data_IF_411276152351
#
_entry.id   IF_411276152351
#
_cell.length_a   1.000
_cell.length_b   1.000
_cell.length_c   1.000
_cell.angle_alpha   90.00
_cell.angle_beta   90.00
_cell.angle_gamma   90.00
#
_symmetry.space_group_name_H-M   'P 1'
#
loop_
_entity.id
_entity.type
_entity.pdbx_description
1 polymer ?
#
# COMPACT_ATOMS: atom_id res chain seq x y z
N UNK A 1 -18.90 -4.67 12.60
CA UNK A 1 -19.10 -3.49 11.82
C UNK A 1 -18.53 -3.93 10.45
N UNK A 2 -19.15 -3.84 9.01
CA UNK A 2 -18.46 -3.85 8.13
C UNK A 2 -17.80 -2.60 7.74
N UNK A 3 -16.62 -2.32 7.79
CA UNK A 3 -16.04 -1.22 6.63
C UNK A 3 -16.16 -1.74 5.37
N UNK A 4 -17.01 -0.79 4.58
CA UNK A 4 -17.55 -1.29 3.55
C UNK A 4 -16.57 -0.53 2.52
N UNK A 5 -15.57 -1.58 1.85
CA UNK A 5 -14.28 -1.12 0.90
C UNK A 5 -14.87 0.50 -0.01
N UNK A 6 -14.09 0.66 -0.13
CA UNK A 6 -13.92 2.14 -1.11
C UNK A 6 -13.49 1.72 -2.34
N UNK A 7 -14.97 2.24 -3.57
CA UNK A 7 -14.29 2.11 -4.85
C UNK A 7 -13.59 3.66 -5.19
N UNK A 8 -12.64 3.32 -6.01
CA UNK A 8 -11.97 4.03 -6.26
C UNK A 8 -11.18 4.32 -8.14
N UNK A 9 -11.52 5.40 -9.00
CA UNK A 9 -11.91 5.55 -9.92
C UNK A 9 -10.54 6.46 -10.66
N UNK A 10 -9.80 6.23 -11.53
CA UNK A 10 -8.54 6.82 -12.33
C UNK A 10 -8.86 6.95 -13.65
N UNK A 11 -9.39 8.58 -14.05
CA UNK A 11 -9.45 8.35 -15.34
C UNK A 11 -9.14 9.28 -15.93
N UNK A 12 -7.90 9.15 -17.23
CA UNK A 12 -7.33 9.63 -17.67
C UNK A 12 -6.33 10.51 -17.12
N UNK A 13 -5.58 9.82 -15.61
CA UNK A 13 -4.82 10.43 -14.89
C UNK A 13 -3.70 10.72 -15.31
N UNK A 14 -3.33 11.49 -15.21
CA UNK A 14 -1.69 12.15 -15.50
C UNK A 14 -1.13 12.92 -14.68
N UNK A 15 0.52 13.08 -14.29
CA UNK A 15 0.94 14.00 -13.45
C UNK A 15 2.40 14.54 -13.96
N UNK A 16 2.31 15.70 -14.23
CA UNK A 16 3.85 16.64 -14.37
C UNK A 16 4.06 17.24 -13.45
N UNK A 17 5.12 17.28 -12.88
CA UNK A 17 5.76 18.30 -11.51
C UNK A 17 6.71 19.35 -12.33
N UNK A 18 6.67 20.20 -11.58
CA UNK A 18 7.28 21.84 -12.18
C UNK A 18 5.97 22.99 -12.72
N UNK A 19 6.67 24.03 -12.44
CA UNK A 19 5.93 24.73 -12.88
C UNK A 19 7.18 26.27 -13.80
N UNK A 20 6.72 26.34 -14.75
CA UNK A 20 7.06 27.47 -16.00
C UNK A 20 8.31 26.77 -16.76
N UNK A 21 8.93 27.26 -17.58
CA UNK A 21 9.01 27.49 -18.73
C UNK A 21 10.26 26.41 -19.19
N UNK A 22 10.94 25.46 -17.73
CA UNK A 22 10.98 24.13 -17.73
C UNK A 22 10.77 23.19 -18.05
N UNK A 23 11.03 22.37 -18.71
CA UNK A 23 10.37 20.95 -19.79
C UNK A 23 9.75 20.18 -18.06
N UNK A 24 8.96 20.52 -17.72
CA UNK A 24 8.42 19.97 -15.81
C UNK A 24 8.80 18.23 -15.93
N UNK A 25 8.84 17.45 -15.07
CA UNK A 25 9.04 16.30 -15.13
C UNK A 25 7.45 15.34 -15.06
N UNK A 26 7.27 14.86 -16.10
CA UNK A 26 6.28 13.72 -16.38
C UNK A 26 6.76 12.51 -15.43
N UNK A 27 5.58 12.41 -14.54
CA UNK A 27 5.93 11.34 -13.67
C UNK A 27 5.21 10.17 -13.89
N UNK A 28 3.69 10.60 -14.28
CA UNK A 28 2.68 9.58 -14.77
C UNK A 28 2.04 10.20 -16.02
N UNK A 29 2.15 9.28 -17.33
CA UNK A 29 1.31 9.27 -18.33
C UNK A 29 -0.27 9.14 -18.39
N UNK A 30 -1.14 9.22 -19.00
CA UNK A 30 -2.78 8.56 -19.23
C UNK A 30 -2.97 7.59 -18.13
N UNK A 31 -3.35 7.00 -17.39
CA UNK A 31 -3.90 6.03 -16.16
C UNK A 31 -4.93 6.14 -16.13
N UNK A 32 -6.05 4.89 -16.67
CA UNK A 32 -6.72 4.60 -16.80
C UNK A 32 -7.17 2.98 -15.94
N UNK A 33 -7.44 3.54 -14.34
CA UNK A 33 -7.65 2.21 -13.93
C UNK A 33 -9.13 2.34 -12.68
N UNK A 34 -9.68 1.08 -12.30
CA UNK A 34 -10.94 1.26 -11.58
C UNK A 34 -10.63 0.08 -10.36
N UNK A 35 -10.59 0.02 -8.91
CA UNK A 35 -10.74 -0.33 -7.75
C UNK A 35 -11.68 -0.74 -7.54
N UNK A 36 -11.99 -2.07 -7.36
CA UNK A 36 -13.43 -2.17 -6.81
C UNK A 36 -13.47 -2.16 -5.30
N UNK A 37 -14.49 -2.10 -4.62
CA UNK A 37 -15.11 -2.15 -3.31
C UNK A 37 -14.23 -3.19 -2.41
N UNK A 38 -13.28 -3.21 -1.82
CA UNK A 38 -13.33 -4.32 -0.67
C UNK A 38 -12.33 -5.54 -1.25
N UNK A 39 -11.63 -4.93 -2.94
CA UNK A 39 -10.52 -5.69 -3.54
C UNK A 39 -9.13 -5.36 -2.99
N UNK A 40 -8.01 -5.76 -2.70
CA UNK A 40 -6.51 -5.97 -2.95
C UNK A 40 -6.00 -5.76 -3.93
N UNK A 41 -5.36 -4.79 -4.52
CA UNK A 41 -4.69 -4.61 -5.59
C UNK A 41 -2.71 -4.19 -5.35
N UNK A 42 -1.62 -4.69 -6.16
CA UNK A 42 -0.87 -4.55 -6.15
C UNK A 42 -0.56 -3.98 -7.01
N UNK A 43 0.67 -2.52 -6.62
CA UNK A 43 1.11 -1.89 -8.06
C UNK A 43 2.56 -1.90 -7.76
N UNK A 44 3.06 -2.55 -9.42
CA UNK A 44 4.54 -3.61 -8.92
C UNK A 44 5.16 -2.54 -10.56
N UNK A 45 6.73 -2.11 -10.33
CA UNK A 45 7.13 -1.37 -11.49
C UNK A 45 8.72 -0.87 -11.14
N UNK A 46 9.42 -0.12 -11.61
CA UNK A 46 10.78 0.25 -11.88
C UNK A 46 10.66 1.28 -10.64
N UNK A 47 12.04 1.46 -10.01
CA UNK A 47 12.38 2.39 -9.43
C UNK A 47 12.05 3.77 -10.32
N UNK A 48 11.31 4.87 -9.50
CA UNK A 48 10.98 5.85 -10.03
C UNK A 48 10.16 6.21 -11.12
N UNK A 49 9.69 4.79 -11.26
CA UNK A 49 8.37 5.12 -12.42
C UNK A 49 6.91 5.50 -12.06
N UNK A 50 6.40 6.33 -10.80
CA UNK A 50 5.56 6.70 -10.74
C UNK A 50 4.71 6.22 -9.45
N UNK A 51 4.96 5.07 -9.11
CA UNK A 51 3.99 4.37 -8.34
C UNK A 51 3.60 5.17 -7.21
N UNK A 52 4.16 5.58 -6.06
CA UNK A 52 4.16 6.42 -4.93
C UNK A 52 3.37 7.86 -5.31
N UNK A 53 3.39 7.97 -6.95
CA UNK A 53 2.85 9.79 -7.05
C UNK A 53 1.42 8.77 -7.35
N UNK A 54 1.27 7.59 -7.65
CA UNK A 54 -0.06 7.44 -7.93
C UNK A 54 -1.05 7.21 -7.13
N UNK A 55 -0.41 6.69 -5.70
CA UNK A 55 -1.02 6.12 -4.77
C UNK A 55 -1.19 7.50 -3.91
N UNK A 56 -0.39 8.87 -3.99
CA UNK A 56 -1.14 9.45 -3.33
C UNK A 56 -1.85 10.56 -4.15
N UNK A 57 -2.24 10.07 -5.71
CA UNK A 57 -3.42 10.53 -6.30
C UNK A 57 -4.17 10.29 -5.65
N UNK A 58 -4.49 8.65 -5.21
CA UNK A 58 -5.48 8.31 -5.07
C UNK A 58 -5.96 8.14 -3.44
N UNK A 59 -4.78 9.02 -2.73
CA UNK A 59 -4.73 9.90 -1.00
C UNK A 59 -5.79 10.79 -1.38
N UNK A 60 -5.35 11.41 -2.40
CA UNK A 60 -5.90 13.29 -2.53
C UNK A 60 -4.67 13.86 -2.05
N UNK A 61 -3.43 13.63 -1.74
CA UNK A 61 -2.77 14.09 -1.42
C UNK A 61 -2.17 14.89 -2.12
N UNK A 62 -1.80 14.80 -3.80
CA UNK A 62 -1.69 15.63 -4.38
C UNK A 62 -2.41 15.23 -5.50
N UNK A 63 -2.81 16.82 -6.68
CA UNK A 63 -3.69 16.68 -7.57
C UNK A 63 -2.98 16.34 -8.76
N UNK A 64 -3.93 15.26 -9.44
CA UNK A 64 -3.60 15.12 -10.91
C UNK A 64 -3.37 16.63 -11.91
N UNK A 65 -2.29 16.37 -12.96
CA UNK A 65 -2.06 17.32 -13.94
C UNK A 65 -3.13 17.58 -14.59
N UNK A 66 -3.82 16.45 -15.31
CA UNK A 66 -5.10 16.14 -16.27
C UNK A 66 -5.62 14.98 -15.65
N UNK A 67 -7.33 14.54 -15.92
CA UNK A 67 -7.81 13.68 -16.02
C UNK A 67 -8.54 13.91 -14.79
N UNK A 68 -8.75 12.69 -13.30
CA UNK A 68 -10.07 12.45 -12.34
C UNK A 68 -9.35 11.47 -11.59
N UNK A 69 -9.54 11.93 -10.35
CA UNK A 69 -9.49 10.57 -9.57
C UNK A 69 -10.68 10.57 -8.38
N UNK A 70 -11.85 9.26 -8.93
CA UNK A 70 -12.72 9.42 -7.61
C UNK A 70 -12.46 8.47 -6.81
N UNK A 71 -13.55 8.91 -5.53
CA UNK A 71 -13.32 8.32 -4.67
C UNK A 71 -14.57 8.51 -3.82
N UNK A 72 -15.61 7.58 -2.71
CA UNK A 72 -16.22 7.68 -1.75
C UNK A 72 -15.75 8.89 -1.00
N UNK A 73 -16.94 9.83 -0.69
CA UNK A 73 -17.15 10.90 0.02
C UNK A 73 -17.44 10.24 1.72
N UNK A 74 -16.85 10.88 2.59
CA UNK A 74 -16.60 10.50 3.74
C UNK A 74 -16.03 9.01 4.24
N UNK A 75 -14.85 8.62 3.28
CA UNK A 75 -14.58 7.09 3.42
C UNK A 75 -13.30 7.66 4.23
N UNK A 76 -12.60 7.03 5.28
CA UNK A 76 -11.41 7.23 6.19
C UNK A 76 -10.05 6.36 5.07
N UNK A 77 -9.30 6.98 4.89
CA UNK A 77 -8.38 6.65 4.00
C UNK A 77 -7.45 6.89 4.82
N UNK A 78 -7.01 5.86 5.27
CA UNK A 78 -5.31 6.07 6.04
C UNK A 78 -4.55 5.34 4.72
N UNK A 79 -2.96 5.95 5.17
CA UNK A 79 -1.65 6.30 3.75
C UNK A 79 -0.86 5.94 5.05
N UNK A 80 0.30 4.47 4.63
CA UNK A 80 1.23 3.94 4.97
C UNK A 80 2.46 4.64 3.69
N UNK A 81 3.39 5.15 4.38
CA UNK A 81 4.66 6.16 3.70
C UNK A 81 5.72 5.38 3.74
N UNK A 82 6.50 5.00 2.83
CA UNK A 82 7.85 3.95 2.70
C UNK A 82 8.67 4.48 3.92
N UNK A 83 8.63 6.02 4.54
CA UNK A 83 9.17 6.26 5.74
C UNK A 83 7.91 6.33 6.71
N UNK A 84 8.58 5.41 7.89
CA UNK A 84 7.38 5.26 8.88
C UNK A 84 6.70 6.41 9.20
N UNK A 85 7.53 7.48 8.98
CA UNK A 85 6.98 9.53 9.54
C UNK A 85 6.50 9.45 11.31
N UNK A 86 7.04 8.62 12.00
CA UNK A 86 6.65 8.48 13.19
C UNK A 86 7.03 10.06 13.99
N UNK A 87 5.90 10.60 15.12
CA UNK A 87 6.29 11.40 15.97
C UNK A 87 7.48 11.20 16.91
N UNK A 88 8.89 11.35 16.89
CA UNK A 88 9.62 10.73 18.14
C UNK A 88 9.88 11.08 19.44
N UNK A 89 9.01 12.23 20.11
CA UNK A 89 8.66 12.88 21.07
C UNK A 89 7.49 12.02 21.30
N UNK A 90 6.52 11.20 20.74
CA UNK A 90 5.42 10.12 21.43
C UNK A 90 5.62 9.14 21.20
N UNK A 91 5.27 8.48 22.23
CA UNK A 91 5.66 6.45 22.34
C UNK A 91 4.95 6.05 21.67
N UNK A 92 5.13 4.72 21.36
CA UNK A 92 4.76 3.32 20.50
C UNK A 92 3.22 3.49 20.94
N UNK A 93 2.46 3.51 21.64
CA UNK A 93 1.05 3.56 21.99
C UNK A 93 0.60 4.95 21.63
N UNK A 94 1.15 6.01 21.57
CA UNK A 94 0.66 7.02 21.49
C UNK A 94 0.89 7.75 19.76
N UNK A 95 1.72 7.16 19.36
CA UNK A 95 1.56 6.91 17.74
C UNK A 95 0.41 6.16 16.89
N UNK A 96 0.22 5.15 17.54
CA UNK A 96 -0.78 4.40 16.77
C UNK A 96 -1.82 4.67 17.15
N UNK A 97 -2.34 5.62 18.29
CA UNK A 97 -3.32 6.79 18.51
C UNK A 97 -3.94 7.64 17.76
N UNK A 98 -2.75 8.52 16.97
CA UNK A 98 -2.51 9.78 16.42
C UNK A 98 -3.52 9.62 15.35
N UNK A 99 -3.82 8.96 14.60
CA UNK A 99 -5.05 9.57 13.82
C UNK A 99 -5.78 9.40 14.06
N UNK A 100 -6.99 8.53 14.97
CA UNK A 100 -7.97 8.60 15.92
C UNK A 100 -8.15 9.69 16.58
N UNK A 101 -6.99 10.33 17.07
CA UNK A 101 -6.47 11.82 17.58
C UNK A 101 -6.86 12.85 17.19
N UNK A 102 -6.36 12.61 15.75
CA UNK A 102 -6.57 13.76 14.77
C UNK A 102 -8.24 13.97 14.31
N UNK A 103 -8.72 12.85 13.99
CA UNK A 103 -9.94 12.39 14.22
C UNK A 103 -11.51 13.20 14.65
N UNK A 104 -10.60 13.28 16.01
CA UNK A 104 -11.58 13.64 17.19
C UNK A 104 -12.31 12.62 17.77
N UNK A 105 -11.78 10.99 17.32
CA UNK A 105 -12.06 10.23 18.52
C UNK A 105 -12.07 10.29 19.91
N UNK A 106 -13.25 9.50 20.73
CA UNK A 106 -13.01 9.67 22.28
C UNK A 106 -11.86 8.48 22.25
N UNK A 107 -11.25 8.83 24.09
CA UNK A 107 -9.80 7.87 24.17
C UNK A 107 -10.15 6.52 24.38
N UNK A 108 -11.90 6.59 24.96
CA UNK A 108 -12.50 5.39 25.01
C UNK A 108 -12.64 3.97 24.09
N UNK A 109 -12.44 4.91 23.16
CA UNK A 109 -12.78 4.42 21.68
C UNK A 109 -11.65 3.82 20.45
N UNK A 110 -10.72 4.55 20.96
CA UNK A 110 -9.20 4.32 20.01
C UNK A 110 -8.35 3.89 20.74
N UNK A 111 -8.09 3.35 21.99
CA UNK A 111 -7.17 2.95 22.74
C UNK A 111 -7.45 1.26 22.88
N UNK A 112 -8.38 0.84 23.00
CA UNK A 112 -8.08 -0.69 22.29
C UNK A 112 -8.31 -0.59 21.13
N UNK A 113 -8.43 0.11 20.10
CA UNK A 113 -7.91 -0.20 18.80
C UNK A 113 -6.76 -0.25 18.40
N UNK A 114 -6.12 0.63 19.21
CA UNK A 114 -4.71 0.69 19.17
C UNK A 114 -3.94 0.02 19.44
N UNK A 115 -4.03 -0.19 20.90
CA UNK A 115 -3.79 -2.03 21.45
C UNK A 115 -3.65 -3.03 20.48
N UNK A 116 -4.81 -3.25 20.19
CA UNK A 116 -5.17 -4.46 18.67
C UNK A 116 -4.47 -4.88 17.83
N UNK A 117 -4.23 -3.01 17.01
CA UNK A 117 -3.47 -3.08 16.19
C UNK A 117 -2.16 -2.97 16.73
N UNK A 118 -1.49 -2.94 17.79
CA UNK A 118 0.12 -3.07 18.23
C UNK A 118 -0.09 -4.53 18.38
N UNK A 119 -0.72 -5.08 18.89
CA UNK A 119 -0.47 -7.09 18.93
C UNK A 119 -0.29 -7.13 17.39
N UNK A 120 -1.56 -7.16 16.94
CA UNK A 120 -1.55 -7.42 14.67
C UNK A 120 0.29 -7.41 14.54
N UNK A 121 0.77 -6.38 14.61
CA UNK A 121 1.89 -5.93 14.20
C UNK A 121 3.08 -6.62 14.89
N UNK A 122 2.69 -7.43 15.71
CA UNK A 122 4.21 -7.98 17.31
C UNK A 122 4.81 -6.70 17.74
N UNK A 123 3.95 -5.69 17.99
CA UNK A 123 4.46 -4.86 19.03
C UNK A 123 4.19 -4.78 20.38
N UNK A 124 3.06 -5.75 20.82
CA UNK A 124 2.94 -5.91 22.40
C UNK A 124 4.22 -6.33 23.32
N UNK A 125 4.12 -4.81 24.63
CA UNK A 125 5.25 -5.43 25.46
C UNK A 125 6.07 -4.01 25.17
N UNK A 126 5.45 -3.28 23.57
CA UNK A 126 6.93 -2.38 23.30
C UNK A 126 5.66 -1.08 23.81
N UNK A 127 4.64 -0.14 23.64
CA UNK A 127 3.66 0.35 23.91
C UNK A 127 4.39 1.52 24.54
N UNK A 128 5.22 1.63 25.72
CA UNK A 128 6.14 2.82 26.20
C UNK A 128 7.13 3.10 25.51
N UNK A 129 7.78 2.09 24.75
CA UNK A 129 9.25 2.45 23.91
C UNK A 129 9.07 3.75 23.34
N UNK A 130 10.11 4.57 22.87
CA UNK A 130 9.78 5.62 22.20
C UNK A 130 10.56 5.31 20.41
N UNK A 131 10.33 6.10 19.18
CA UNK A 131 10.96 5.36 18.29
C UNK A 131 12.23 5.48 18.28
N UNK A 132 13.08 5.71 18.37
CA UNK A 132 14.65 5.72 18.75
C UNK A 132 14.89 4.37 18.75
N UNK A 133 14.29 3.70 19.81
CA UNK A 133 14.43 2.50 20.48
C UNK A 133 13.70 1.30 19.76
N UNK A 134 13.41 1.85 18.80
CA UNK A 134 13.22 0.49 17.77
C UNK A 134 13.73 0.62 16.52
N UNK A 135 13.94 -0.90 16.15
CA UNK A 135 14.67 -1.18 14.89
C UNK A 135 13.69 -0.89 13.55
N UNK A 136 14.49 -0.05 12.38
CA UNK A 136 14.02 0.08 11.42
C UNK A 136 12.19 -0.51 11.13
N UNK A 137 12.75 -1.70 11.11
CA UNK A 137 11.47 -2.81 10.60
C UNK A 137 10.27 -2.70 11.89
N UNK A 138 10.45 -2.60 12.95
CA UNK A 138 9.46 -2.29 14.16
C UNK A 138 9.13 -1.15 14.10
N UNK A 139 9.66 0.12 13.41
CA UNK A 139 9.16 1.29 13.01
C UNK A 139 8.27 1.27 12.16
N UNK A 140 8.57 0.80 10.96
CA UNK A 140 7.02 0.52 9.61
C UNK A 140 6.12 -0.31 10.34
N UNK A 141 6.46 -1.49 11.28
CA UNK A 141 4.95 -2.08 11.56
C UNK A 141 4.21 -1.18 12.81
N UNK A 142 5.11 -0.04 13.16
CA UNK A 142 4.15 0.90 13.91
C UNK A 142 3.28 2.12 13.13
N UNK A 143 3.63 2.11 11.99
CA UNK A 143 3.10 3.12 10.87
C UNK A 143 2.03 2.12 10.61
N UNK A 144 2.31 1.02 10.20
CA UNK A 144 1.39 0.32 9.90
C UNK A 144 0.04 -0.15 11.04
N UNK A 145 0.54 0.00 12.16
CA UNK A 145 -0.70 -0.08 13.07
C UNK A 145 -1.24 0.65 13.74
N UNK A 146 -0.86 1.93 13.18
CA UNK A 146 -1.04 3.44 13.10
C UNK A 146 -2.13 3.55 12.57
N UNK A 147 -2.12 3.17 10.68
CA UNK A 147 -2.88 2.86 9.87
C UNK A 147 -4.05 2.04 9.99
N UNK A 148 -4.06 1.22 10.54
CA UNK A 148 -5.48 -0.13 10.97
C UNK A 148 -5.87 0.28 12.10
N UNK A 149 -5.65 0.71 13.12
CA UNK A 149 -5.90 1.61 14.26
C UNK A 149 -7.05 1.91 13.46
N UNK A 150 -7.30 2.98 12.98
CA UNK A 150 -8.30 3.97 12.13
C UNK A 150 -9.30 3.12 11.71
N UNK A 151 -9.04 2.10 11.06
CA UNK A 151 -10.15 0.77 10.76
C UNK A 151 -10.68 1.62 9.34
N UNK A 152 -9.95 1.66 8.30
CA UNK A 152 -10.08 2.59 7.14
C UNK A 152 -11.06 1.86 6.28
N UNK A 153 -11.64 2.98 5.35
CA UNK A 153 -12.20 1.86 4.08
C UNK A 153 -11.30 1.70 2.97
N UNK A 154 -10.60 2.79 2.97
CA UNK A 154 -9.24 2.95 1.95
C UNK A 154 -7.94 2.38 2.58
N UNK A 155 -7.28 1.52 2.09
CA UNK A 155 -5.43 1.61 2.91
C UNK A 155 -4.80 1.24 1.77
N UNK A 156 -4.33 2.55 1.22
CA UNK A 156 -2.91 2.38 0.74
C UNK A 156 -1.46 2.48 1.29
N UNK A 157 -0.59 1.53 0.72
CA UNK A 157 0.13 0.99 1.55
C UNK A 157 1.82 1.23 0.20
N UNK A 158 2.70 2.09 0.97
CA UNK A 158 3.76 2.57 -0.12
C UNK A 158 5.19 1.79 0.62
N UNK A 159 5.36 0.76 -0.37
CA UNK A 159 6.38 -0.02 0.40
C UNK A 159 6.57 -0.53 1.37
N UNK A 160 5.86 -0.62 2.64
CA UNK A 160 5.58 -0.79 3.32
C UNK A 160 6.42 -2.03 4.37
N UNK A 161 6.93 -3.08 3.52
CA UNK A 161 7.83 -3.95 4.20
C UNK A 161 9.02 -4.09 3.48
N UNK A 162 9.10 -2.95 2.98
CA UNK A 162 10.67 -2.98 2.12
C UNK A 162 11.57 -3.20 3.06
N UNK A 163 11.87 -2.37 4.42
CA UNK A 163 12.73 -2.46 5.51
C UNK A 163 12.27 -3.72 6.70
N UNK A 164 11.94 -4.84 6.21
CA UNK A 164 11.29 -5.91 7.48
C UNK A 164 12.24 -7.36 6.62
N UNK A 165 12.22 -8.01 7.62
CA UNK A 165 13.29 -8.94 7.22
C UNK A 165 12.24 -9.86 6.47
N UNK A 166 13.34 -11.28 6.18
CA UNK A 166 12.18 -12.07 5.11
C UNK A 166 10.72 -12.66 5.94
N UNK A 167 11.36 -13.24 7.06
CA UNK A 167 10.79 -13.96 7.80
C UNK A 167 9.44 -13.60 8.46
N UNK A 168 9.93 -11.92 9.09
CA UNK A 168 8.82 -11.44 9.80
C UNK A 168 7.71 -11.05 8.77
N UNK A 169 8.43 -11.00 7.38
CA UNK A 169 7.39 -9.82 6.10
C UNK A 169 6.54 -11.19 5.84
N UNK A 170 6.77 -12.10 5.88
CA UNK A 170 5.52 -13.22 5.24
C UNK A 170 4.63 -13.23 6.67
N UNK A 171 5.16 -13.56 7.64
CA UNK A 171 4.33 -13.48 8.89
C UNK A 171 3.18 -12.04 8.32
N UNK A 172 3.79 -11.11 8.31
CA UNK A 172 3.07 -9.71 8.57
C UNK A 172 2.11 -9.83 6.97
N UNK A 173 2.23 -10.28 5.89
CA UNK A 173 1.56 -10.40 4.93
C UNK A 173 0.33 -11.76 5.27
N UNK A 174 0.41 -12.68 5.99
CA UNK A 174 -0.32 -13.08 6.32
C UNK A 174 -1.75 -12.64 7.79
N UNK A 175 -1.13 -11.71 8.32
CA UNK A 175 -1.85 -10.99 8.75
C UNK A 175 -2.41 -10.10 8.48
N UNK A 176 -1.91 -9.49 7.62
CA UNK A 176 -2.49 -8.22 6.69
C UNK A 176 -3.98 -8.87 5.76
N UNK A 177 -3.34 -9.75 5.20
CA UNK A 177 -4.44 -10.76 4.36
C UNK A 177 -5.75 -11.29 4.95
N UNK A 178 -5.22 -11.72 6.70
CA UNK A 178 -6.17 -12.07 7.36
C UNK A 178 -7.33 -10.62 7.76
N UNK A 179 -6.37 -9.66 8.09
CA UNK A 179 -7.19 -8.59 8.53
C UNK A 179 -8.07 -7.90 7.31
N UNK A 180 -7.57 -7.72 6.15
CA UNK A 180 -8.19 -7.23 4.78
C UNK A 180 -9.35 -7.89 4.87
N UNK A 181 -9.41 -9.28 5.13
CA UNK A 181 -10.89 -10.35 4.69
C UNK A 181 -11.74 -9.78 5.94
N UNK A 182 -11.43 -10.13 7.11
CA UNK A 182 -12.16 -9.81 8.10
C UNK A 182 -12.85 -7.87 7.97
N UNK A 183 -12.04 -7.22 7.67
CA UNK A 183 -12.03 -5.50 8.17
C UNK A 183 -13.01 -5.06 6.39
N UNK A 184 -12.73 -5.81 5.40
CA UNK A 184 -13.52 -5.44 4.00
C UNK A 184 -12.95 -4.57 3.27
N UNK A 185 -11.74 -3.66 3.66
CA UNK A 185 -11.64 -2.31 3.13
C UNK A 185 -10.94 -2.54 1.85
N UNK A 186 -11.19 -1.27 0.65
CA UNK A 186 -10.31 -1.83 -0.37
C UNK A 186 -8.83 -1.81 -0.15
N UNK A 187 -7.50 -2.48 -0.26
CA UNK A 187 -6.61 -1.88 -0.42
C UNK A 187 -5.44 -2.01 -1.74
N UNK A 188 -4.38 -0.39 -1.60
CA UNK A 188 -3.67 -0.28 -2.40
C UNK A 188 -2.20 -0.89 -1.94
N UNK A 189 -1.26 -2.12 -2.61
CA UNK A 189 0.22 -1.74 -2.20
C UNK A 189 1.20 -1.77 -3.69
N UNK A 190 1.68 -0.26 -3.17
CA UNK A 190 3.16 -0.34 -3.40
C UNK A 190 3.95 -1.68 -3.35
N UNK A 191 4.34 -1.84 -4.21
CA UNK A 191 5.73 -2.51 -3.89
C UNK A 191 7.17 -3.12 -4.64
N UNK A 192 8.17 -3.19 -4.75
CA UNK A 192 9.33 -3.74 -5.80
C UNK A 192 8.64 -5.35 -5.54
N UNK A 193 8.46 -6.27 -4.68
CA UNK A 193 8.67 -7.51 -4.28
C UNK A 193 7.74 -8.33 -4.94
N UNK A 194 7.36 -8.87 -6.15
CA UNK A 194 6.50 -9.47 -7.08
C UNK A 194 5.38 -10.09 -6.44
N UNK A 195 6.68 -11.38 -5.50
CA UNK A 195 5.92 -12.67 -4.30
C UNK A 195 4.76 -12.31 -3.79
N UNK A 196 5.11 -10.85 -2.92
CA UNK A 196 4.53 -10.08 -2.11
C UNK A 196 3.37 -9.63 -3.26
N UNK A 197 3.26 -8.88 -4.30
CA UNK A 197 2.15 -8.62 -4.80
C UNK A 197 0.98 -9.91 -5.03
N UNK A 198 2.16 -10.86 -5.25
CA UNK A 198 0.56 -11.79 -5.99
C UNK A 198 0.18 -12.67 -4.62
N UNK A 199 1.21 -12.76 -3.49
CA UNK A 199 0.66 -13.02 -2.48
C UNK A 199 -0.82 -12.60 -1.73
N UNK A 200 -0.65 -11.65 -1.86
CA UNK A 200 -1.79 -10.20 -1.02
C UNK A 200 -3.13 -9.93 -1.87
N UNK A 201 -2.53 -10.14 -3.46
CA UNK A 201 -3.55 -9.52 -4.12
C UNK A 201 -4.66 -10.39 -4.71
N UNK A 202 -5.80 -9.63 -5.28
CA UNK A 202 -6.33 -10.02 -6.29
C UNK A 202 -6.13 -9.83 -8.12
N UNK A 203 -5.53 -8.46 -8.24
CA UNK A 203 -4.82 -7.93 -9.36
C UNK A 203 -3.85 -6.99 -9.06
N UNK A 204 -2.65 -7.79 -9.98
CA UNK A 204 -1.30 -6.95 -10.06
C UNK A 204 -1.33 -6.14 -11.30
N UNK A 205 -1.46 -5.17 -10.83
CA UNK A 205 -1.30 -3.58 -11.97
C UNK A 205 0.52 -3.14 -11.85
N UNK A 206 1.19 -3.76 -13.26
CA UNK A 206 2.38 -3.60 -14.12
C UNK A 206 2.56 -2.57 -14.57
N UNK A 207 3.26 -1.35 -14.28
CA UNK A 207 3.52 -0.01 -14.69
C UNK A 207 5.39 -0.09 -15.66
N UNK A 208 4.55 0.54 -16.44
CA UNK A 208 6.02 1.13 -17.22
C UNK A 208 7.12 2.04 -16.18
N UNK A 209 8.34 1.98 -16.92
CA UNK A 209 9.23 2.93 -16.68
C UNK A 209 8.60 4.68 -16.73
N UNK A 210 9.44 5.34 -16.60
CA UNK A 210 8.91 6.61 -16.39
C UNK A 210 8.81 7.46 -17.73
N UNK A 211 7.77 7.87 -18.40
CA UNK A 211 6.72 8.30 -17.59
C UNK A 211 6.02 6.97 -17.27
N UNK A 212 5.15 7.07 -16.01
CA UNK A 212 4.32 5.71 -15.80
C UNK A 212 2.76 5.91 -16.22
N UNK A 213 3.08 4.83 -17.07
CA UNK A 213 1.75 3.93 -17.56
C UNK A 213 1.48 2.56 -17.12
N UNK A 214 0.34 2.05 -16.99
CA UNK A 214 -0.32 1.21 -16.73
C UNK A 214 0.22 -0.20 -18.21
N UNK A 215 0.70 -0.93 -17.71
CA UNK A 215 1.57 -1.73 -19.12
C UNK A 215 0.18 -3.35 -19.46
N UNK A 216 -0.07 -3.65 -18.08
CA UNK A 216 -1.07 -4.65 -17.70
C UNK A 216 -1.13 -4.71 -16.28
N UNK A 217 -2.63 -5.85 -16.85
CA UNK A 217 -3.51 -5.71 -15.41
C UNK A 217 -3.67 -7.46 -15.41
N UNK A 218 -2.98 -7.92 -14.34
CA UNK A 218 -2.94 -9.73 -13.86
C UNK A 218 -3.46 -10.30 -12.57
N UNK A 219 -5.05 -10.74 -13.24
CA UNK A 219 -5.60 -11.32 -12.05
C UNK A 219 -4.96 -12.42 -11.38
N UNK A 220 -5.23 -12.48 -10.37
CA UNK A 220 -4.24 -13.26 -9.06
C UNK A 220 -5.40 -15.14 -8.93
N UNK A 221 -5.44 -15.85 -9.55
CA UNK A 221 -6.49 -16.24 -9.18
C UNK A 221 -6.27 -17.65 -8.27
N UNK A 222 -5.84 -17.23 -7.50
CA UNK A 222 -5.96 -17.92 -6.40
C UNK A 222 -6.81 -17.54 -4.91
N UNK A 223 -7.79 -18.45 -4.38
CA UNK A 223 -8.73 -17.62 -3.38
C UNK A 223 -8.02 -17.66 -2.29
N UNK A 224 -9.09 -16.87 -1.21
CA UNK A 224 -8.48 -16.33 0.00
C UNK A 224 -9.47 -17.35 0.85
N UNK A 225 -8.32 -17.82 2.19
CA UNK A 225 -7.33 -17.72 2.69
C UNK A 225 -5.92 -18.39 2.07
N UNK A 226 -5.00 -17.61 1.58
CA UNK A 226 -3.62 -18.14 1.35
C UNK A 226 -3.17 -18.82 1.84
N UNK A 227 -2.76 -20.06 2.04
CA UNK A 227 -2.22 -20.96 3.33
C UNK A 227 -0.53 -20.28 2.87
N UNK A 228 0.84 -20.35 3.71
CA UNK A 228 1.65 -20.12 3.39
C UNK A 228 2.20 -21.31 2.64
N UNK A 229 2.17 -22.41 2.17
CA UNK A 229 2.64 -23.15 1.54
C UNK A 229 2.33 -22.94 -0.33
N UNK A 230 1.15 -22.01 -0.14
CA UNK A 230 0.66 -21.78 -1.61
C UNK A 230 2.23 -20.87 -2.43
N UNK A 231 3.22 -20.53 -1.52
CA UNK A 231 4.19 -19.78 -1.79
C UNK A 231 5.51 -20.76 -2.74
N UNK A 232 5.19 -22.09 -2.24
CA UNK A 232 5.88 -22.72 -2.72
C UNK A 232 5.05 -23.78 -3.77
N UNK A 233 3.98 -23.74 -4.62
CA UNK A 233 3.43 -23.89 -5.34
C UNK A 233 3.81 -23.67 -6.42
N UNK A 234 4.06 -24.62 -8.05
CA UNK A 234 3.84 -24.60 -8.98
C UNK A 234 3.44 -23.01 -9.80
N UNK A 235 2.38 -22.84 -9.37
CA UNK A 235 0.92 -22.32 -9.95
C UNK A 235 1.52 -20.60 -9.79
N UNK A 236 1.68 -20.43 -8.07
CA UNK A 236 2.28 -19.27 -7.55
C UNK A 236 3.87 -18.67 -8.14
N UNK A 237 4.75 -19.73 -8.59
CA UNK A 237 5.90 -19.41 -9.66
C UNK A 237 5.80 -19.30 -10.54
N UNK A 238 4.99 -19.89 -11.41
CA UNK A 238 4.17 -19.75 -12.65
C UNK A 238 3.82 -17.96 -13.20
N UNK A 239 2.56 -17.56 -12.09
CA UNK A 239 2.04 -16.14 -11.87
C UNK A 239 3.33 -15.36 -11.77
N UNK A 240 4.30 -15.10 -10.91
CA UNK A 240 5.42 -14.28 -10.09
C UNK A 240 5.96 -14.35 -11.56
N UNK A 241 6.46 -15.65 -12.25
CA UNK A 241 7.06 -15.18 -13.51
C UNK A 241 6.50 -14.67 -14.84
N UNK A 242 5.51 -14.88 -14.66
CA UNK A 242 4.75 -13.80 -15.63
C UNK A 242 4.62 -12.23 -15.14
N UNK A 243 4.63 -11.78 -14.20
CA UNK A 243 4.80 -10.56 -13.78
C UNK A 243 5.85 -9.88 -14.02
N UNK A 244 7.10 -11.04 -13.27
CA UNK A 244 8.40 -10.69 -13.54
C UNK A 244 9.08 -10.62 -15.12
N UNK A 245 7.98 -11.73 -16.03
CA UNK A 245 8.11 -11.19 -17.37
C UNK A 245 8.06 -9.81 -17.99
N UNK A 246 6.78 -9.87 -18.23
CA UNK A 246 6.43 -8.26 -18.25
C UNK A 246 7.23 -7.01 -17.85
N UNK A 247 7.37 -6.97 -16.26
CA UNK A 247 8.67 -5.86 -15.99
C UNK A 247 9.47 -6.19 -16.83
N UNK A 248 10.67 -7.36 -17.48
CA UNK A 248 11.89 -7.25 -17.78
C UNK A 248 11.65 -6.84 -19.20
N UNK A 249 10.72 -7.24 -19.91
CA UNK A 249 10.62 -6.97 -21.31
C UNK A 249 10.72 -4.99 -21.66
N UNK A 250 10.16 -4.48 -20.65
CA UNK A 250 10.37 -3.13 -20.56
C UNK A 250 11.65 -2.71 -20.51
N UNK A 251 12.27 -3.11 -19.64
CA UNK A 251 13.72 -2.87 -18.97
C UNK A 251 14.89 -3.27 -20.43
N UNK A 252 14.47 -3.98 -20.91
CA UNK A 252 15.35 -3.91 -22.26
C UNK A 252 14.91 -3.43 -23.51
N UNK A 253 13.95 -3.03 -23.44
CA UNK A 253 13.20 -1.83 -24.47
C UNK A 253 13.92 -0.51 -24.59
N UNK A 254 13.58 -0.08 -23.13
CA UNK A 254 14.02 1.34 -22.77
C UNK A 254 15.87 1.25 -22.79
N UNK A 255 16.76 0.00 -22.62
CA UNK A 255 18.10 -0.38 -22.68
C UNK A 255 18.99 0.12 -23.99
N UNK A 256 17.57 -0.34 -25.17
CA UNK A 256 17.91 0.18 -26.88
C UNK A 256 17.70 1.15 -27.14
N UNK A 257 16.72 1.84 -26.77
CA UNK A 257 16.58 3.11 -27.06
C UNK A 257 17.45 4.36 -26.63
#
# INVERSE_FOLDING_TARGET
MSGKGAAVGLDGVSKRFGTGRDEGLQALDTVDFALRPGEFVSIVGPSGCGKSTLLRIMAGLVAPSTGRCTRPEGIETAFVFQEAALLPWRTVERNAQLLMELEGHAPASYRPRAAEALKLVGLAGFEKSYPHQLSGGMRMRLSLARALALRPGLLLLDEPLAAVDELTRDVLQEELSSLWRQAGFTGVLVTHNVHEAVYLSNRVVVMSPRPGRILEVIDVPFEFPRAPELRASAGFAALTGQVTAVLRAQHHAQAAA
#
